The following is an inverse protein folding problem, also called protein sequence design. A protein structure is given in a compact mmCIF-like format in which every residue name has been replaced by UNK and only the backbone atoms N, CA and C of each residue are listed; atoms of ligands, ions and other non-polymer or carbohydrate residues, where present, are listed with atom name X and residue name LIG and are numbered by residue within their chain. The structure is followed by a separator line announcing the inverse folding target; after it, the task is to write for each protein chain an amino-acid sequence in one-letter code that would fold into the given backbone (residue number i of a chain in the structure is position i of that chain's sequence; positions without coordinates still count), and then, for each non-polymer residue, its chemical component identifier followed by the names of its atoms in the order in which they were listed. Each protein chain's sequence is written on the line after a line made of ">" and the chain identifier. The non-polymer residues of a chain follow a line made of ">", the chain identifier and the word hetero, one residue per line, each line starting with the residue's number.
data_IF_674971879751
#
_entry.id   IF_674971879751
#
_cell.length_a   1.000
_cell.length_b   1.000
_cell.length_c   1.000
_cell.angle_alpha   90.00
_cell.angle_beta   90.00
_cell.angle_gamma   90.00
#
_symmetry.space_group_name_H-M   'P 1'
#
loop_
_entity.id
_entity.type
_entity.pdbx_description
1 polymer ?
#
# COMPACT_ATOMS: atom_id res chain seq x y z
N UNK A 1 -4.42 -37.90 -1.84
CA UNK A 1 -3.77 -37.02 -1.10
C UNK A 1 -4.98 -35.98 -0.79
N UNK A 2 -5.67 -35.57 0.31
CA UNK A 2 -6.94 -34.72 0.46
C UNK A 2 -6.29 -33.07 0.31
N UNK A 3 -6.79 -32.39 -0.64
CA UNK A 3 -6.10 -30.93 -1.09
C UNK A 3 -6.61 -30.38 0.63
N UNK A 4 -7.75 -30.54 1.27
CA UNK A 4 -7.81 -30.08 2.76
C UNK A 4 -6.52 -30.07 3.53
N UNK A 5 -6.47 -31.40 3.33
CA UNK A 5 -4.97 -31.48 4.13
C UNK A 5 -3.87 -31.13 4.05
N UNK A 6 -3.57 -30.56 2.72
CA UNK A 6 -2.90 -30.22 2.16
C UNK A 6 -2.61 -28.70 2.83
N UNK A 7 -4.01 -27.87 2.52
CA UNK A 7 -4.28 -26.87 2.64
C UNK A 7 -4.17 -26.24 4.43
N UNK A 8 -4.38 -27.25 4.89
CA UNK A 8 -4.11 -27.06 6.81
C UNK A 8 -3.00 -27.22 7.16
N UNK A 9 -1.70 -27.78 6.08
CA UNK A 9 -0.46 -27.81 6.45
C UNK A 9 0.68 -27.22 6.29
N UNK A 10 0.43 -26.63 5.29
CA UNK A 10 0.79 -25.25 4.43
C UNK A 10 0.13 -24.13 5.36
N UNK A 11 -0.82 -23.53 5.86
CA UNK A 11 -1.33 -22.54 6.59
C UNK A 11 -0.63 -22.94 7.82
N UNK A 12 -0.45 -23.88 8.68
CA UNK A 12 0.50 -24.25 9.65
C UNK A 12 1.77 -23.91 9.86
N UNK A 13 2.59 -24.02 8.60
CA UNK A 13 3.24 -24.11 8.35
C UNK A 13 4.01 -22.58 8.55
N UNK A 14 2.95 -21.54 7.65
CA UNK A 14 2.99 -20.48 7.54
C UNK A 14 3.19 -19.67 8.99
N UNK A 15 1.78 -20.01 9.75
CA UNK A 15 1.74 -19.60 10.78
C UNK A 15 2.75 -19.61 12.13
N UNK A 16 3.26 -21.09 11.89
CA UNK A 16 4.38 -21.33 13.20
C UNK A 16 5.40 -20.50 12.56
N UNK A 17 6.24 -20.06 11.67
CA UNK A 17 7.08 -19.21 10.77
C UNK A 17 6.70 -17.75 10.86
N UNK A 18 5.80 -17.47 10.90
CA UNK A 18 5.59 -16.11 11.43
C UNK A 18 5.24 -16.09 12.71
N UNK A 19 4.78 -17.04 13.98
CA UNK A 19 4.60 -16.41 15.33
C UNK A 19 6.36 -17.11 15.73
N UNK A 20 7.31 -18.02 15.20
CA UNK A 20 8.63 -17.86 15.49
C UNK A 20 9.49 -16.85 15.51
N UNK A 21 8.51 -15.75 14.68
CA UNK A 21 9.49 -14.37 14.41
C UNK A 21 8.61 -13.28 15.24
N UNK A 22 7.73 -13.68 16.20
CA UNK A 22 6.95 -12.71 16.27
C UNK A 22 5.48 -12.14 16.06
N UNK A 23 5.44 -12.68 14.70
CA UNK A 23 4.40 -11.79 13.75
C UNK A 23 3.36 -12.75 14.13
N UNK A 24 2.44 -12.11 14.81
CA UNK A 24 0.71 -12.75 14.81
C UNK A 24 -0.11 -12.71 13.51
N UNK A 25 -0.74 -13.37 13.43
CA UNK A 25 -1.01 -13.46 11.80
C UNK A 25 -3.13 -13.58 12.61
N UNK A 26 -4.14 -12.62 12.18
CA UNK A 26 -5.20 -12.88 12.78
C UNK A 26 -6.54 -13.13 11.68
N UNK A 27 -7.27 -13.87 11.78
CA UNK A 27 -8.28 -14.74 11.18
C UNK A 27 -9.26 -14.30 11.27
N UNK A 28 -10.21 -13.56 11.09
CA UNK A 28 -11.58 -12.93 11.25
C UNK A 28 -12.69 -14.04 10.66
N UNK A 29 -12.55 -14.83 11.93
CA UNK A 29 -13.67 -15.92 11.23
C UNK A 29 -15.21 -15.52 11.45
N UNK A 30 -15.58 -14.38 12.62
CA UNK A 30 -17.15 -13.73 12.20
C UNK A 30 -17.14 -12.78 13.12
N UNK A 31 -17.37 -12.17 12.66
CA UNK A 31 -18.23 -10.73 13.27
C UNK A 31 -17.71 -9.32 13.80
N UNK A 32 -16.43 -9.31 14.00
CA UNK A 32 -16.07 -7.63 13.78
C UNK A 32 -14.48 -7.34 13.10
N UNK A 33 -14.84 -7.33 11.68
CA UNK A 33 -13.67 -6.72 10.93
C UNK A 33 -13.13 -5.20 11.79
N UNK A 34 -12.18 -5.57 12.64
CA UNK A 34 -11.40 -4.10 13.33
C UNK A 34 -11.38 -3.29 11.66
N UNK A 35 -12.11 -2.29 12.41
CA UNK A 35 -11.86 -0.37 11.27
C UNK A 35 -10.17 -0.07 11.64
N UNK A 36 -10.15 0.00 10.42
CA UNK A 36 -8.49 0.73 10.03
C UNK A 36 -8.27 1.90 11.23
N UNK A 37 -9.35 2.54 11.92
CA UNK A 37 -9.08 3.37 12.92
C UNK A 37 -9.07 2.56 14.52
N UNK A 38 -9.62 1.66 14.67
CA UNK A 38 -9.63 0.84 15.54
C UNK A 38 -8.38 0.23 15.83
N UNK A 39 -7.52 -0.53 14.63
CA UNK A 39 -6.44 -0.76 14.81
C UNK A 39 -5.17 0.44 15.09
N UNK A 40 -5.54 1.61 14.31
CA UNK A 40 -4.26 2.19 14.58
C UNK A 40 -4.59 2.85 15.65
N UNK A 41 -5.89 3.04 16.56
CA UNK A 41 -5.84 3.44 18.03
C UNK A 41 -5.27 2.37 18.64
N UNK A 42 -5.28 1.00 18.55
CA UNK A 42 -4.95 -0.32 19.73
C UNK A 42 -3.31 0.44 19.65
N UNK A 43 -2.96 0.29 18.39
CA UNK A 43 -1.15 0.68 18.21
C UNK A 43 -0.45 2.04 18.66
N UNK A 44 -1.08 3.06 18.31
CA UNK A 44 -0.99 4.22 19.06
C UNK A 44 -1.02 4.17 20.39
N UNK A 45 -2.09 3.37 21.54
CA UNK A 45 -2.03 3.75 22.60
C UNK A 45 -0.92 2.83 23.25
N UNK A 46 -0.30 1.82 22.49
CA UNK A 46 0.93 1.24 22.82
C UNK A 46 2.15 1.88 22.09
N UNK A 47 2.08 3.24 21.87
CA UNK A 47 3.51 3.82 21.42
C UNK A 47 3.82 3.72 20.08
N UNK A 48 2.75 3.36 19.48
CA UNK A 48 3.43 3.45 18.05
C UNK A 48 3.42 4.98 17.29
N UNK A 49 4.22 5.79 16.82
CA UNK A 49 4.77 6.99 16.98
C UNK A 49 6.08 7.04 15.36
N UNK A 50 5.19 6.87 14.31
CA UNK A 50 6.40 7.08 12.97
C UNK A 50 6.68 8.17 12.99
N UNK A 51 8.29 8.25 12.49
CA UNK A 51 8.53 9.21 11.73
C UNK A 51 7.89 9.58 10.30
N UNK A 52 7.44 8.35 9.41
CA UNK A 52 6.88 8.72 8.66
C UNK A 52 6.34 7.72 8.13
N UNK A 53 5.04 7.89 7.41
CA UNK A 53 4.09 6.59 7.11
C UNK A 53 4.28 7.09 5.36
N UNK A 54 4.14 5.21 4.84
CA UNK A 54 4.35 5.62 3.28
C UNK A 54 2.88 4.84 3.35
N UNK A 55 1.72 5.60 2.07
CA UNK A 55 0.88 4.29 1.21
C UNK A 55 0.94 4.44 0.31
N UNK A 56 1.16 3.27 -0.37
CA UNK A 56 1.64 2.81 -1.42
C UNK A 56 0.15 2.17 -2.34
N UNK A 57 -0.04 2.97 -3.61
CA UNK A 57 -1.41 2.39 -3.92
C UNK A 57 -3.11 3.43 -3.40
N UNK A 58 -2.52 4.54 -3.75
CA UNK A 58 -3.36 5.48 -2.95
C UNK A 58 -4.36 5.52 -3.33
N UNK A 59 -5.13 5.49 -4.24
CA UNK A 59 -6.21 5.60 -5.06
C UNK A 59 -7.00 6.79 -4.50
N UNK A 60 -8.14 6.75 -3.79
CA UNK A 60 -8.49 8.06 -2.89
C UNK A 60 -8.28 8.51 -1.96
N UNK A 61 -7.01 7.96 -1.62
CA UNK A 61 -6.35 8.48 -0.27
C UNK A 61 -7.13 7.56 0.94
N UNK A 62 -6.15 7.37 2.09
CA UNK A 62 -6.44 6.74 3.10
C UNK A 62 -6.60 7.47 4.64
N UNK A 63 -7.80 8.64 4.66
CA UNK A 63 -7.50 9.70 5.26
C UNK A 63 -7.77 8.92 6.90
N UNK A 64 -8.35 7.60 7.38
CA UNK A 64 -7.59 7.43 8.64
C UNK A 64 -6.55 6.94 9.27
N UNK A 65 -5.76 6.44 7.94
CA UNK A 65 -4.06 6.27 8.49
C UNK A 65 -3.76 7.51 8.42
N UNK A 66 -3.75 8.64 7.69
CA UNK A 66 -2.82 10.20 7.93
C UNK A 66 -3.14 11.02 9.61
N UNK A 67 -4.65 10.81 9.47
CA UNK A 67 -5.19 11.47 11.00
C UNK A 67 -4.86 10.86 12.27
N UNK A 68 -4.33 9.56 11.63
CA UNK A 68 -3.70 8.42 13.12
C UNK A 68 -2.12 9.40 13.31
N UNK A 69 -1.62 9.46 12.19
CA UNK A 69 0.06 10.40 12.11
C UNK A 69 -0.01 11.09 11.89
N UNK A 70 -0.66 12.67 12.38
CA UNK A 70 -0.62 13.79 11.95
C UNK A 70 0.68 14.32 11.62
N UNK A 71 1.92 13.88 12.83
CA UNK A 71 3.22 14.89 12.62
C UNK A 71 4.11 13.79 11.72
N UNK A 72 3.70 12.87 11.25
CA UNK A 72 4.54 11.94 10.48
C UNK A 72 4.80 12.35 9.30
N UNK A 73 6.21 12.67 8.69
CA UNK A 73 6.30 13.06 7.11
C UNK A 73 5.45 11.65 6.48
N UNK A 74 4.75 12.18 5.22
CA UNK A 74 3.69 11.43 4.39
C UNK A 74 3.61 11.57 3.48
N UNK A 75 4.36 9.94 2.45
CA UNK A 75 4.27 9.75 1.52
C UNK A 75 3.72 8.81 0.66
N UNK A 76 3.15 9.53 -0.31
CA UNK A 76 2.16 8.79 -1.03
C UNK A 76 2.65 8.18 -2.32
N UNK A 77 2.34 6.95 -2.84
CA UNK A 77 3.30 6.88 -3.74
C UNK A 77 1.66 5.94 -4.91
N UNK A 78 1.63 7.14 -6.04
CA UNK A 78 0.42 6.22 -6.64
C UNK A 78 1.00 6.14 -8.42
N UNK A 79 1.01 5.39 -9.16
CA UNK A 79 0.86 5.33 -10.62
C UNK A 79 0.01 6.19 -11.68
N UNK A 80 -1.10 5.95 -11.23
CA UNK A 80 -2.27 6.76 -11.76
C UNK A 80 -2.61 7.85 -11.76
N UNK A 81 -2.29 8.97 -13.10
CA UNK A 81 -2.66 10.22 -13.36
C UNK A 81 -4.02 10.46 -12.65
N UNK A 82 -5.07 9.30 -13.10
CA UNK A 82 -6.25 9.30 -12.75
C UNK A 82 -6.63 10.10 -11.61
N UNK A 83 -5.48 9.70 -10.46
CA UNK A 83 -6.54 10.15 -9.09
C UNK A 83 -5.29 11.55 -8.62
N UNK A 84 -4.57 11.90 -9.86
CA UNK A 84 -3.88 13.28 -9.53
C UNK A 84 -4.99 14.19 -8.36
N UNK A 85 -5.96 14.63 -9.22
CA UNK A 85 -6.96 15.78 -8.88
C UNK A 85 -6.99 15.42 -7.43
N UNK A 86 -7.41 14.28 -7.22
CA UNK A 86 -7.36 13.99 -5.13
C UNK A 86 -5.85 13.93 -4.61
N UNK A 87 -4.64 13.37 -5.20
CA UNK A 87 -3.41 13.42 -4.35
C UNK A 87 -3.04 15.15 -4.20
N UNK A 88 -3.80 16.08 -4.96
CA UNK A 88 -3.64 17.79 -5.08
C UNK A 88 -4.71 18.44 -4.16
N UNK A 89 -5.65 17.40 -3.83
CA UNK A 89 -6.46 17.63 -3.08
C UNK A 89 -5.79 17.44 -1.64
N UNK A 90 -5.16 16.56 -1.02
CA UNK A 90 -5.07 15.98 0.31
C UNK A 90 -3.50 16.41 0.36
N UNK A 91 -2.48 17.12 -0.76
CA UNK A 91 -1.38 17.86 -0.57
C UNK A 91 -1.94 19.44 -0.10
N UNK A 92 -3.37 19.96 -0.49
CA UNK A 92 -4.25 21.43 -0.07
C UNK A 92 -3.86 21.12 1.71
N UNK A 93 -4.71 20.06 1.88
CA UNK A 93 -4.64 19.80 3.16
C UNK A 93 -4.16 19.72 4.34
N UNK A 94 -3.31 18.87 3.92
CA UNK A 94 -1.47 18.33 4.57
C UNK A 94 -0.52 18.35 3.73
N UNK A 95 0.47 18.77 4.13
CA UNK A 95 1.55 18.40 3.80
C UNK A 95 2.20 16.87 3.34
N UNK A 96 2.31 16.91 2.20
CA UNK A 96 2.43 15.45 1.37
C UNK A 96 3.49 15.16 0.50
N UNK A 97 4.42 14.49 0.42
CA UNK A 97 5.30 14.03 -0.90
C UNK A 97 4.34 12.94 -1.78
N UNK A 98 4.23 13.62 -3.24
CA UNK A 98 3.60 12.32 -4.08
C UNK A 98 4.83 12.11 -5.15
N UNK A 99 4.61 10.88 -5.05
CA UNK A 99 5.58 10.42 -6.08
C UNK A 99 4.97 9.45 -6.95
N UNK A 100 4.90 9.74 -8.43
CA UNK A 100 4.28 9.54 -9.74
C UNK A 100 4.74 8.19 -10.17
N UNK A 101 4.66 6.94 -9.52
CA UNK A 101 5.12 5.57 -10.05
C UNK A 101 4.44 4.65 -9.22
N UNK A 102 4.56 3.48 -9.74
CA UNK A 102 4.09 2.03 -9.36
C UNK A 102 5.64 1.50 -8.07
N UNK A 103 5.25 1.17 -6.83
CA UNK A 103 6.39 0.37 -6.06
C UNK A 103 6.32 -0.99 -6.96
N UNK A 104 7.96 -1.58 -6.57
CA UNK A 104 7.76 -2.88 -6.80
C UNK A 104 9.25 -3.57 -6.54
N UNK A 105 9.35 -4.71 -6.86
CA UNK A 105 10.93 -4.95 -6.37
C UNK A 105 12.19 -4.71 -7.04
N UNK A 106 11.92 -3.77 -8.73
CA UNK A 106 12.98 -3.64 -9.11
C UNK A 106 12.50 -1.72 -9.40
N UNK A 107 13.74 -1.06 -9.82
CA UNK A 107 13.42 0.12 -10.88
C UNK A 107 13.31 0.13 -12.08
N UNK A 108 12.42 0.23 -12.47
CA UNK A 108 12.24 0.79 -14.16
C UNK A 108 10.56 1.27 -14.73
N UNK A 109 10.01 0.42 -15.65
CA UNK A 109 8.34 0.79 -16.30
C UNK A 109 8.06 -0.95 -15.76
N UNK A 110 6.86 -0.40 -15.46
CA UNK A 110 5.92 -1.58 -15.70
C UNK A 110 4.22 -1.55 -16.67
N UNK A 111 3.90 -2.36 -16.83
CA UNK A 111 2.33 -2.03 -17.44
C UNK A 111 1.39 -2.11 -16.30
N UNK A 112 0.61 -1.16 -16.01
CA UNK A 112 -0.57 -0.97 -14.71
C UNK A 112 -1.47 -1.16 -15.51
N UNK A 113 -2.77 -2.39 -15.16
CA UNK A 113 -4.20 -2.23 -15.63
C UNK A 113 -4.93 -0.69 -15.56
N UNK A 114 -5.14 -0.40 -16.34
CA UNK A 114 -6.17 1.41 -15.77
C UNK A 114 -7.83 0.95 -15.79
N UNK A 115 -8.11 0.14 -14.82
CA UNK A 115 -9.71 0.20 -14.58
C UNK A 115 -10.51 1.84 -14.90
N UNK A 116 -11.34 1.66 -15.85
CA UNK A 116 -12.49 2.76 -15.82
C UNK A 116 -12.94 3.21 -14.49
N UNK A 117 -12.30 3.64 -13.77
CA UNK A 117 -13.11 4.16 -12.60
C UNK A 117 -14.58 4.99 -12.84
N UNK A 118 -15.47 4.32 -12.58
CA UNK A 118 -17.43 4.48 -13.15
C UNK A 118 -17.17 5.82 -12.50
N UNK A 119 -17.09 6.56 -11.48
CA UNK A 119 -17.46 7.93 -11.26
C UNK A 119 -16.74 9.17 -11.79
N UNK A 120 -15.83 9.20 -13.10
CA UNK A 120 -14.94 9.75 -14.03
C UNK A 120 -15.63 10.22 -15.09
N UNK A 121 -16.77 9.21 -15.59
CA UNK A 121 -17.04 9.30 -16.64
C UNK A 121 -17.78 10.41 -17.18
N UNK A 122 -17.87 11.67 -16.59
CA UNK A 122 -18.63 12.58 -17.04
C UNK A 122 -18.08 14.20 -17.27
N UNK A 123 -16.92 14.49 -17.24
CA UNK A 123 -16.86 16.02 -16.68
C UNK A 123 -15.09 16.15 -17.43
N UNK A 124 -14.56 15.75 -17.68
CA UNK A 124 -13.21 16.27 -18.42
C UNK A 124 -12.50 15.75 -19.37
N UNK A 125 -12.83 16.69 -20.62
CA UNK A 125 -12.26 15.99 -22.09
C UNK A 125 -11.23 15.39 -22.18
N UNK A 126 -11.61 14.28 -23.23
CA UNK A 126 -9.87 13.65 -23.36
C UNK A 126 -8.76 15.19 -23.48
N UNK A 127 -7.49 14.91 -23.01
CA UNK A 127 -6.53 15.72 -23.56
C UNK A 127 -5.48 14.91 -24.72
N UNK A 128 -5.22 15.62 -25.56
CA UNK A 128 -4.22 15.32 -26.62
C UNK A 128 -3.01 14.49 -25.88
N UNK A 129 -2.71 13.65 -26.27
CA UNK A 129 -1.88 12.47 -25.50
C UNK A 129 -2.51 11.45 -25.07
N UNK A 130 -3.81 11.15 -25.18
CA UNK A 130 -4.26 9.49 -25.26
C UNK A 130 -3.79 8.46 -26.12
N UNK A 131 -2.58 8.46 -25.86
CA UNK A 131 -1.88 7.15 -26.33
C UNK A 131 -2.78 5.43 -26.24
N UNK A 132 -3.08 5.16 -27.02
CA UNK A 132 -2.92 3.48 -27.59
C UNK A 132 -3.86 2.95 -25.97
N UNK A 133 -4.99 2.66 -25.74
CA UNK A 133 -5.84 1.38 -25.43
C UNK A 133 -6.42 1.40 -24.04
N UNK A 134 -7.32 2.35 -23.56
CA UNK A 134 -7.61 2.18 -22.17
C UNK A 134 -7.72 1.33 -21.27
N UNK A 135 -6.81 0.36 -21.41
CA UNK A 135 -6.86 -0.86 -20.89
C UNK A 135 -5.27 -1.05 -19.70
N UNK A 136 -4.23 -0.58 -20.58
CA UNK A 136 -3.09 -0.76 -20.13
C UNK A 136 -2.39 0.74 -19.86
N UNK A 137 -1.33 0.80 -19.44
CA UNK A 137 -0.57 1.89 -19.14
C UNK A 137 0.65 1.80 -18.99
N UNK A 138 2.24 1.66 -19.14
CA UNK A 138 3.01 1.86 -18.91
C UNK A 138 3.47 3.36 -18.25
N UNK A 139 4.41 2.69 -16.83
CA UNK A 139 4.46 3.55 -15.69
C UNK A 139 6.15 3.46 -15.13
N UNK A 140 6.38 4.05 -14.32
CA UNK A 140 7.66 4.12 -13.74
C UNK A 140 7.44 3.39 -12.34
N UNK A 141 8.79 2.42 -12.27
CA UNK A 141 8.58 1.59 -11.72
C UNK A 141 9.93 1.62 -10.21
N UNK A 142 10.01 1.57 -8.94
CA UNK A 142 10.82 1.83 -8.16
C UNK A 142 10.82 1.14 -6.69
N UNK A 143 11.65 1.12 -6.37
CA UNK A 143 12.17 0.03 -4.94
C UNK A 143 11.54 1.13 -3.85
N UNK A 144 10.62 1.01 -3.03
CA UNK A 144 10.62 1.53 -1.48
C UNK A 144 11.89 2.00 -1.36
N UNK A 145 13.09 1.07 -0.98
CA UNK A 145 14.66 1.36 -0.50
C UNK A 145 15.08 2.59 -0.86
N UNK A 146 14.70 2.41 -2.27
CA UNK A 146 15.71 3.45 -2.93
C UNK A 146 15.42 4.70 -3.01
N UNK A 147 13.44 4.97 -3.17
CA UNK A 147 12.91 5.85 -2.57
C UNK A 147 12.95 6.64 -1.41
N UNK A 148 13.04 5.68 -0.15
CA UNK A 148 14.31 6.15 1.16
C UNK A 148 15.18 6.60 1.21
N UNK A 149 16.08 6.65 0.39
CA UNK A 149 17.37 6.71 0.06
C UNK A 149 17.59 8.24 -0.51
N UNK A 150 17.04 8.44 -1.63
CA UNK A 150 16.63 9.68 -2.63
C UNK A 150 15.66 10.31 -1.56
N UNK A 151 15.28 10.08 -0.72
CA UNK A 151 13.93 11.82 0.02
C UNK A 151 14.49 11.68 1.38
N UNK A 152 16.03 10.84 2.21
CA UNK A 152 16.21 11.30 3.04
C UNK A 152 15.26 10.64 4.17
N UNK A 153 14.27 9.18 3.90
CA UNK A 153 13.10 9.55 4.55
C UNK A 153 13.62 8.57 6.20
N UNK A 154 13.13 8.91 6.73
CA UNK A 154 13.73 8.00 8.35
C UNK A 154 12.61 7.43 9.26
N UNK A 155 13.30 6.03 9.74
CA UNK A 155 11.91 5.54 10.42
C UNK A 155 12.33 5.75 11.84
N UNK A 156 11.03 5.74 12.84
CA UNK A 156 10.19 4.35 12.41
C UNK A 156 9.15 4.61 11.12
N UNK A 157 9.08 3.49 10.73
CA UNK A 157 8.08 3.72 9.24
C UNK A 157 6.41 2.95 9.97
N UNK A 158 5.47 3.62 9.45
CA UNK A 158 4.25 2.52 9.28
C UNK A 158 3.99 2.86 7.38
N UNK A 159 4.20 1.53 6.93
CA UNK A 159 3.76 1.33 5.45
C UNK A 159 2.65 0.80 5.30
N UNK A 160 1.49 1.04 4.64
CA UNK A 160 0.53 0.72 3.61
C UNK A 160 0.89 0.84 2.31
N UNK A 161 0.35 -0.88 1.88
CA UNK A 161 0.56 -1.15 1.04
C UNK A 161 -1.17 -2.19 0.42
N UNK A 162 -1.28 -1.33 -0.65
CA UNK A 162 -2.91 -1.71 -1.43
C UNK A 162 -2.81 -1.67 -2.86
N UNK A 163 -1.91 -2.49 -3.03
CA UNK A 163 -1.89 -2.37 -4.91
C UNK A 163 -2.80 -4.04 -5.93
N UNK A 164 -3.32 -3.93 -6.14
CA UNK A 164 -4.05 -5.10 -6.63
C UNK A 164 -3.29 -6.23 -6.94
N UNK A 165 -2.56 -7.40 -6.27
CA UNK A 165 -2.34 -8.19 -6.55
C UNK A 165 -0.63 -8.20 -6.91
N UNK A 166 -0.04 -7.19 -6.22
CA UNK A 166 1.53 -7.19 -6.43
C UNK A 166 2.22 -6.90 -5.20
N UNK A 167 1.16 -6.99 -4.01
CA UNK A 167 2.19 -6.67 -2.62
C UNK A 167 3.57 -7.37 -2.58
N UNK A 168 3.63 -8.14 -2.63
CA UNK A 168 4.74 -9.31 -2.51
C UNK A 168 6.01 -8.33 -3.22
N UNK A 169 6.10 -8.14 -4.29
CA UNK A 169 6.65 -7.03 -5.44
C UNK A 169 7.19 -5.96 -4.58
N UNK A 170 6.04 -5.30 -3.93
CA UNK A 170 6.19 -4.31 -3.33
C UNK A 170 7.20 -4.69 -2.19
N UNK A 171 6.94 -5.61 -1.31
CA UNK A 171 8.06 -5.83 -0.12
C UNK A 171 9.05 -6.15 -0.62
N UNK A 172 9.19 -7.29 -1.62
CA UNK A 172 10.41 -7.55 -2.12
C UNK A 172 11.17 -6.11 -2.82
N UNK A 173 10.69 -5.28 -2.49
CA UNK A 173 11.41 -3.60 -3.14
C UNK A 173 11.56 -2.70 -1.80
N UNK A 174 11.44 -3.41 -0.64
CA UNK A 174 11.11 -2.59 0.56
C UNK A 174 11.94 -3.28 1.97
N UNK A 175 12.89 -4.09 1.43
CA UNK A 175 13.35 -4.78 2.60
C UNK A 175 14.12 -4.13 3.56
N UNK A 176 14.96 -2.89 3.59
CA UNK A 176 15.69 -1.90 4.18
C UNK A 176 14.93 -1.14 5.14
N UNK A 177 13.61 -1.29 4.09
CA UNK A 177 12.55 0.06 5.04
C UNK A 177 11.86 -0.90 6.00
N UNK A 178 11.51 -2.38 5.46
CA UNK A 178 10.79 -2.97 6.30
C UNK A 178 11.45 -3.45 7.71
N UNK A 179 12.85 -3.14 7.98
CA UNK A 179 13.25 -3.43 8.90
C UNK A 179 12.99 -2.58 10.21
N UNK A 180 12.98 -1.29 9.52
CA UNK A 180 13.18 0.19 10.21
C UNK A 180 11.07 0.29 10.36
N UNK A 181 10.71 -0.48 9.73
CA UNK A 181 8.70 -0.29 10.13
C UNK A 181 8.46 -1.12 10.91
N UNK A 182 7.55 -0.01 11.90
CA UNK A 182 6.80 -0.56 12.92
C UNK A 182 5.62 -1.13 12.77
N UNK A 183 5.09 -0.98 11.81
CA UNK A 183 3.46 -1.31 11.22
C UNK A 183 3.26 -1.67 10.06
N UNK A 184 3.07 -2.66 9.09
CA UNK A 184 2.85 -2.70 8.00
C UNK A 184 1.30 -3.59 7.66
N UNK A 185 0.46 -2.38 7.27
CA UNK A 185 -0.68 -2.91 6.56
C UNK A 185 -1.04 -3.41 4.99
N UNK A 186 -1.50 -4.18 5.17
CA UNK A 186 -1.63 -5.16 3.81
C UNK A 186 -2.74 -5.90 3.38
N UNK A 187 -3.06 -5.02 2.45
CA UNK A 187 -4.84 -5.50 1.87
C UNK A 187 -4.05 -6.48 0.76
N UNK A 188 -4.82 -7.62 0.75
CA UNK A 188 -4.40 -9.14 -0.22
C UNK A 188 -5.52 -9.29 -0.32
N UNK A 189 -6.14 -9.50 -2.04
CA UNK A 189 -6.97 -10.29 -2.55
C UNK A 189 -6.97 -11.58 -2.15
N UNK A 190 -7.46 -11.99 -1.69
CA UNK A 190 -8.12 -13.46 -1.45
C UNK A 190 -8.82 -13.99 -2.77
N UNK A 191 -8.56 -14.74 -3.99
CA UNK A 191 -9.17 -15.51 -4.82
C UNK A 191 -9.79 -16.71 -4.28
N UNK A 192 -10.90 -16.62 -3.80
CA UNK A 192 -11.69 -17.71 -3.84
C UNK A 192 -12.09 -19.31 -4.86
N UNK A 193 -11.00 -19.82 -4.75
CA UNK A 193 -11.08 -20.88 -5.28
C UNK A 193 -11.72 -21.85 -4.80
#
# INVERSE_FOLDING_TARGET
>A
MDLVSVRRRLKAAIQTGLAARGIEMHRTTAGLRRTLPAVLAHYRRHGLAPSTVIDVGVGPGTPELYQAFPDAKLVLVEPLEEWRGALEHLQRSRAAEVVVAAAGAENGEVEVAVHRVPTLSSMLGARPGDAANPGRRTVPMLRLDDLRQERDLVGPFVVKVDVEGAELEVLAGAVGLLRESELVLLEVIGRAH
#
